data_IF_632549985760
#
_entry.id   IF_632549985760
#
_cell.length_a   1.000
_cell.length_b   1.000
_cell.length_c   1.000
_cell.angle_alpha   90.00
_cell.angle_beta   90.00
_cell.angle_gamma   90.00
#
_symmetry.space_group_name_H-M   'P 1'
#
loop_
_entity.id
_entity.type
_entity.pdbx_description
1 polymer ?
#
# COMPACT_ATOMS: atom_id res chain seq x y z
N UNK A 1 -49.31 63.73 -28.48
CA UNK A 1 -48.28 62.98 -27.79
C UNK A 1 -48.12 61.79 -28.67
N UNK A 2 -47.00 61.34 -29.40
CA UNK A 2 -47.03 60.16 -30.11
C UNK A 2 -46.51 58.95 -29.60
N UNK A 3 -47.07 58.15 -30.07
CA UNK A 3 -47.17 56.73 -28.65
C UNK A 3 -45.61 56.13 -28.37
N UNK A 4 -45.58 55.78 -27.73
CA UNK A 4 -44.18 55.39 -27.33
C UNK A 4 -43.85 53.86 -28.01
N UNK A 5 -42.52 53.75 -28.48
CA UNK A 5 -41.92 52.32 -29.56
C UNK A 5 -41.98 51.64 -28.78
N UNK A 6 -42.19 50.72 -28.94
CA UNK A 6 -41.69 49.52 -27.96
C UNK A 6 -40.83 48.10 -28.58
N UNK A 7 -39.96 48.17 -28.31
CA UNK A 7 -39.15 46.64 -29.23
C UNK A 7 -39.77 45.21 -28.39
N UNK A 8 -40.22 44.21 -29.59
CA UNK A 8 -40.51 43.15 -29.06
C UNK A 8 -39.70 42.41 -29.67
N UNK A 9 -39.60 41.01 -29.20
CA UNK A 9 -38.93 40.23 -29.73
C UNK A 9 -40.30 38.75 -30.10
N UNK A 10 -39.85 37.93 -30.75
CA UNK A 10 -40.66 36.87 -31.03
C UNK A 10 -39.82 35.74 -30.90
N UNK A 11 -39.96 34.46 -29.58
CA UNK A 11 -39.73 33.61 -29.01
C UNK A 11 -40.22 32.07 -30.01
N UNK A 12 -39.28 32.00 -30.22
CA UNK A 12 -39.31 30.15 -31.19
C UNK A 12 -39.04 29.09 -29.60
N UNK A 13 -39.35 27.99 -30.10
CA UNK A 13 -39.10 26.63 -29.33
C UNK A 13 -37.78 26.19 -29.73
N UNK A 14 -36.20 26.04 -29.17
CA UNK A 14 -35.14 25.63 -29.29
C UNK A 14 -35.22 24.84 -27.92
N UNK A 15 -34.41 23.61 -28.80
CA UNK A 15 -33.97 22.72 -27.82
C UNK A 15 -32.76 23.00 -27.34
N UNK A 16 -32.54 23.09 -26.06
CA UNK A 16 -31.31 23.33 -25.36
C UNK A 16 -30.82 22.41 -24.98
N UNK A 17 -30.00 21.63 -24.92
CA UNK A 17 -28.90 20.69 -23.52
C UNK A 17 -28.79 21.16 -22.87
N UNK A 18 -30.10 20.28 -21.27
CA UNK A 18 -29.32 20.72 -19.77
C UNK A 18 -28.16 19.93 -19.39
N UNK A 19 -26.85 21.07 -19.36
CA UNK A 19 -25.58 20.26 -18.87
C UNK A 19 -25.17 20.38 -17.46
N UNK A 20 -25.27 19.51 -16.46
CA UNK A 20 -24.92 19.68 -15.05
C UNK A 20 -23.62 19.51 -14.69
N UNK A 21 -22.89 20.49 -14.38
CA UNK A 21 -21.55 20.00 -13.72
C UNK A 21 -21.76 19.48 -12.12
N UNK A 22 -20.83 18.38 -11.97
CA UNK A 22 -20.77 18.07 -10.77
C UNK A 22 -18.80 18.45 -10.12
N UNK A 23 -18.59 18.79 -9.05
CA UNK A 23 -17.86 18.47 -8.30
C UNK A 23 -17.54 17.14 -8.10
N UNK A 24 -15.99 16.61 -8.90
CA UNK A 24 -16.02 15.56 -8.45
C UNK A 24 -14.38 15.84 -7.96
N UNK A 25 -14.05 14.50 -6.97
CA UNK A 25 -12.53 13.99 -6.52
C UNK A 25 -12.16 12.93 -6.94
N UNK A 26 -10.86 12.89 -7.50
CA UNK A 26 -10.49 11.50 -7.65
C UNK A 26 -9.56 10.96 -6.72
N UNK A 27 -9.52 9.87 -6.89
CA UNK A 27 -8.95 9.18 -5.18
C UNK A 27 -8.08 7.84 -6.47
N UNK A 28 -7.32 7.44 -5.52
CA UNK A 28 -6.42 6.40 -6.03
C UNK A 28 -7.46 5.03 -6.62
N UNK A 29 -6.95 3.94 -7.47
CA UNK A 29 -7.79 2.65 -7.53
C UNK A 29 -7.55 2.30 -6.55
N UNK A 30 -6.25 2.00 -5.70
CA UNK A 30 -5.91 1.25 -4.76
C UNK A 30 -5.02 2.14 -3.64
N UNK A 31 -5.01 2.35 -2.61
CA UNK A 31 -3.80 2.47 -1.58
C UNK A 31 -3.44 1.63 -0.46
N UNK A 32 -2.11 1.35 -0.92
CA UNK A 32 -1.52 0.42 -0.06
C UNK A 32 -0.48 1.25 1.01
N UNK A 33 -0.72 1.32 2.20
CA UNK A 33 0.43 1.71 2.88
C UNK A 33 1.24 0.95 3.50
N UNK A 34 2.82 1.05 3.69
CA UNK A 34 3.59 0.13 3.72
C UNK A 34 4.28 0.67 5.12
N UNK A 35 3.42 -0.85 6.10
CA UNK A 35 4.35 -1.14 7.41
C UNK A 35 5.12 -1.75 7.51
N UNK A 36 6.13 -1.34 9.07
CA UNK A 36 6.75 -2.24 9.33
C UNK A 36 6.28 -3.36 10.15
N UNK A 37 6.74 -4.46 10.06
CA UNK A 37 5.61 -5.93 10.98
C UNK A 37 6.76 -5.53 12.25
N UNK A 38 8.00 -5.58 11.65
CA UNK A 38 9.14 -5.92 12.60
C UNK A 38 9.80 -4.35 13.27
N UNK A 39 10.19 -4.20 14.55
CA UNK A 39 11.53 -3.39 15.05
C UNK A 39 12.53 -3.71 14.62
N UNK A 40 13.08 -2.36 13.63
CA UNK A 40 14.51 -2.67 13.33
C UNK A 40 15.28 -1.08 12.82
N UNK A 41 16.30 -1.02 13.00
CA UNK A 41 16.73 0.04 11.97
C UNK A 41 16.96 0.05 10.39
N UNK A 42 15.90 1.07 10.05
CA UNK A 42 16.07 0.92 8.64
C UNK A 42 17.59 0.75 7.81
N UNK A 43 18.03 -0.16 7.09
CA UNK A 43 19.45 -0.07 6.61
C UNK A 43 19.52 1.06 5.48
N UNK A 44 18.72 0.54 4.33
CA UNK A 44 18.53 0.53 3.28
C UNK A 44 17.22 0.97 2.35
N UNK A 45 16.94 2.01 1.90
CA UNK A 45 15.76 2.17 1.07
C UNK A 45 16.22 1.71 -0.58
N UNK A 46 15.36 0.40 -1.04
CA UNK A 46 15.59 -0.03 -1.98
C UNK A 46 14.66 0.16 -3.62
N UNK A 47 13.86 1.58 -2.96
CA UNK A 47 13.36 2.28 -3.92
C UNK A 47 13.19 3.53 -4.40
N UNK A 48 12.95 3.83 -5.85
CA UNK A 48 12.97 5.68 -5.60
C UNK A 48 11.76 6.07 -5.68
N UNK A 49 11.52 7.06 -5.05
CA UNK A 49 10.14 7.39 -4.77
C UNK A 49 9.69 8.02 -6.22
N UNK A 50 7.85 7.80 -6.26
CA UNK A 50 7.37 7.60 -7.76
C UNK A 50 7.69 7.08 -8.63
N UNK A 51 8.39 6.22 -8.15
CA UNK A 51 8.85 4.49 -9.32
C UNK A 51 7.26 3.73 -9.01
N UNK A 52 7.11 2.64 -10.44
CA UNK A 52 6.29 1.80 -9.84
C UNK A 52 6.90 0.61 -9.24
N UNK A 53 6.21 0.13 -8.63
CA UNK A 53 6.79 -0.96 -7.87
C UNK A 53 5.94 -1.99 -8.07
N UNK A 54 6.46 -3.58 -7.61
CA UNK A 54 5.53 -4.83 -8.00
C UNK A 54 5.69 -5.30 -6.57
N UNK A 55 4.29 -6.13 -6.41
CA UNK A 55 3.86 -6.99 -5.74
C UNK A 55 5.32 -7.90 -4.89
N UNK A 56 5.55 -7.98 -3.78
CA UNK A 56 6.98 -8.86 -3.75
C UNK A 56 8.22 -8.20 -3.47
N UNK A 57 8.25 -7.35 -4.22
CA UNK A 57 9.47 -6.30 -4.64
C UNK A 57 10.14 -5.62 -2.90
N UNK A 58 11.35 -5.87 -2.42
CA UNK A 58 11.49 -5.54 -1.40
C UNK A 58 11.71 -4.22 -1.56
N UNK A 59 11.00 -3.34 -0.79
CA UNK A 59 11.19 -1.54 -0.56
C UNK A 59 12.29 -1.20 0.84
N UNK A 60 12.46 -1.59 1.77
CA UNK A 60 13.37 -1.30 2.34
C UNK A 60 13.77 -2.27 3.30
N UNK A 61 15.59 -2.74 4.08
CA UNK A 61 16.28 -3.36 4.61
C UNK A 61 16.14 -2.94 6.00
N UNK A 62 15.87 -3.80 6.36
CA UNK A 62 16.45 -3.59 7.70
C UNK A 62 17.37 -4.41 8.52
N UNK A 63 18.02 -4.00 9.50
CA UNK A 63 19.27 -4.19 9.86
C UNK A 63 18.87 -6.06 10.27
N UNK A 64 19.85 -6.85 9.87
CA UNK A 64 19.38 -8.39 9.66
C UNK A 64 20.31 -9.00 10.95
N UNK A 65 21.47 -8.49 11.83
CA UNK A 65 22.05 -8.85 12.33
C UNK A 65 21.49 -9.55 13.68
N UNK A 66 20.58 -8.38 14.69
CA UNK A 66 19.79 -9.12 15.77
C UNK A 66 18.86 -10.34 15.38
N UNK A 67 18.32 -10.33 14.04
CA UNK A 67 17.67 -11.30 13.54
C UNK A 67 18.43 -12.59 13.55
N UNK A 68 19.50 -12.12 12.49
CA UNK A 68 20.46 -13.42 12.22
C UNK A 68 20.91 -14.30 13.70
N UNK A 69 21.42 -13.56 14.81
CA UNK A 69 21.58 -14.08 16.03
C UNK A 69 20.93 -14.98 17.05
N UNK A 70 19.46 -14.36 16.71
CA UNK A 70 18.35 -15.43 17.57
C UNK A 70 18.21 -16.06 16.40
N UNK A 71 18.06 -16.31 15.35
CA UNK A 71 17.98 -17.64 14.50
C UNK A 71 19.07 -18.16 14.70
N UNK A 72 20.43 -17.81 15.02
CA UNK A 72 21.50 -18.83 15.29
C UNK A 72 21.29 -19.55 16.60
N UNK A 73 20.76 -18.56 17.57
CA UNK A 73 20.62 -19.50 18.95
C UNK A 73 19.07 -20.48 18.64
N UNK A 74 18.07 -19.95 18.32
CA UNK A 74 17.13 -21.05 17.97
C UNK A 74 17.62 -22.33 17.59
N UNK A 75 18.06 -21.85 16.04
CA UNK A 75 18.79 -23.66 15.55
C UNK A 75 19.70 -24.22 16.33
N UNK A 76 20.63 -23.85 17.23
CA UNK A 76 21.62 -24.57 18.38
C UNK A 76 20.26 -25.33 19.26
N UNK A 77 19.68 -24.32 19.83
CA UNK A 77 18.32 -25.18 20.68
C UNK A 77 17.63 -26.22 20.10
N UNK A 78 17.14 -26.16 18.78
CA UNK A 78 16.67 -27.18 18.00
C UNK A 78 17.64 -28.36 17.87
N UNK A 79 18.99 -28.34 17.80
CA UNK A 79 20.19 -29.28 17.19
C UNK A 79 20.43 -30.26 19.02
N UNK A 80 20.40 -29.15 19.75
CA UNK A 80 20.57 -29.92 21.21
C UNK A 80 19.22 -30.95 21.69
N UNK A 81 18.08 -30.08 21.21
CA UNK A 81 16.89 -30.86 21.50
C UNK A 81 16.59 -32.04 21.06
N UNK A 82 16.89 -32.29 19.56
CA UNK A 82 17.24 -33.60 18.32
C UNK A 82 18.10 -33.99 18.96
N UNK A 83 19.36 -33.83 19.28
CA UNK A 83 20.18 -35.02 19.68
C UNK A 83 19.62 -35.52 21.13
N UNK A 84 19.22 -34.77 21.94
CA UNK A 84 18.74 -35.19 23.06
C UNK A 84 17.36 -36.32 22.97
N UNK A 85 16.71 -35.73 22.26
CA UNK A 85 15.49 -36.61 21.54
C UNK A 85 15.78 -38.02 20.90
N UNK A 86 16.78 -38.24 19.88
CA UNK A 86 17.33 -39.20 19.71
C UNK A 86 18.13 -40.02 20.30
N UNK A 87 19.16 -39.28 21.58
CA UNK A 87 19.19 -40.19 22.82
C UNK A 87 18.34 -41.22 23.55
N UNK A 88 17.49 -40.13 24.36
CA UNK A 88 16.20 -40.84 24.41
C UNK A 88 15.63 -42.07 23.78
N UNK A 89 15.29 -41.76 22.63
CA UNK A 89 15.14 -42.62 21.74
C UNK A 89 15.66 -44.27 22.04
N UNK A 90 17.38 -44.02 21.68
CA UNK A 90 18.04 -45.03 21.60
C UNK A 90 18.27 -45.15 23.28
N UNK A 91 17.99 -44.89 24.30
CA UNK A 91 18.06 -45.70 25.78
C UNK A 91 16.22 -46.44 25.86
N UNK A 92 15.58 -45.77 25.55
CA UNK A 92 14.26 -46.75 25.61
C UNK A 92 14.09 -48.18 24.46
N UNK A 93 14.62 -48.27 23.83
CA UNK A 93 14.74 -49.73 23.08
C UNK A 93 15.53 -50.61 23.51
#
# INVERSE_FOLDING_TARGET
MPVPEVTTVTVEPASYPVTFEYVGQTAGSKDAEVRARVTGIVEKRLYREGAPVRAGQPLFLLDARPFEAQLAAAEAELARARAQKTQADREAA
#
